data_IF_959449803862
#
_entry.id   IF_959449803862
#
_cell.length_a   1.000
_cell.length_b   1.000
_cell.length_c   1.000
_cell.angle_alpha   90.00
_cell.angle_beta   90.00
_cell.angle_gamma   90.00
#
_symmetry.space_group_name_H-M   'P 1'
#
loop_
_entity.id
_entity.type
_entity.pdbx_description
1 polymer ?
#
# COMPACT_ATOMS: atom_id res chain seq x y z
N UNK A 1 -2.66 -18.50 -11.28
CA UNK A 1 -3.22 -18.53 -12.27
C UNK A 1 -1.93 -18.14 -13.82
N UNK A 2 -2.21 -19.05 -14.73
CA UNK A 2 -1.57 -19.24 -15.99
C UNK A 2 -2.57 -18.83 -17.03
N UNK A 3 -3.02 -17.51 -17.61
CA UNK A 3 -3.96 -17.69 -19.20
C UNK A 3 -3.32 -17.63 -20.07
N UNK A 4 -3.68 -19.27 -20.81
CA UNK A 4 -3.46 -19.82 -22.24
C UNK A 4 -3.71 -18.99 -23.31
N UNK A 5 -3.55 -17.66 -23.92
CA UNK A 5 -4.04 -17.83 -25.38
C UNK A 5 -3.43 -18.32 -26.32
N UNK A 6 -4.33 -19.58 -27.36
CA UNK A 6 -3.76 -20.05 -28.47
C UNK A 6 -4.85 -19.30 -29.40
N UNK A 7 -4.24 -18.56 -30.44
CA UNK A 7 -4.89 -18.23 -31.68
C UNK A 7 -6.26 -17.50 -31.34
N UNK A 8 -6.57 -16.69 -30.51
CA UNK A 8 -7.31 -15.68 -30.71
C UNK A 8 -7.23 -14.02 -31.57
N UNK A 9 -8.54 -14.13 -32.01
CA UNK A 9 -8.37 -12.59 -32.77
C UNK A 9 -9.31 -11.90 -31.59
N UNK A 10 -9.19 -10.70 -31.65
CA UNK A 10 -10.33 -9.41 -30.45
C UNK A 10 -10.45 -8.43 -31.80
N UNK A 11 -11.94 -8.65 -31.78
CA UNK A 11 -12.48 -7.17 -32.50
C UNK A 11 -11.71 -6.05 -32.28
N UNK A 12 -11.43 -4.98 -33.44
CA UNK A 12 -10.71 -3.77 -33.60
C UNK A 12 -11.60 -3.04 -32.58
N UNK A 13 -12.89 -2.80 -32.82
CA UNK A 13 -13.77 -2.47 -31.51
C UNK A 13 -13.56 -2.66 -30.04
N UNK A 14 -12.73 -3.46 -29.78
CA UNK A 14 -12.51 -4.01 -28.16
C UNK A 14 -11.31 -3.66 -28.41
N UNK A 15 -10.60 -3.15 -28.70
CA UNK A 15 -9.42 -2.89 -28.62
C UNK A 15 -8.72 -1.24 -28.14
N UNK A 16 -8.58 -1.03 -26.83
CA UNK A 16 -8.42 0.14 -26.38
C UNK A 16 -6.75 0.37 -26.04
N UNK A 17 -6.10 1.72 -26.05
CA UNK A 17 -5.19 1.86 -26.39
C UNK A 17 -3.80 1.35 -27.23
N UNK A 18 -3.89 0.96 -28.29
CA UNK A 18 -2.95 0.04 -29.39
C UNK A 18 -2.07 0.95 -30.18
N UNK A 19 -0.91 0.55 -29.91
CA UNK A 19 0.26 1.21 -30.78
C UNK A 19 0.74 -0.28 -31.45
N UNK A 20 1.83 0.44 -32.37
CA UNK A 20 2.38 -0.73 -32.97
C UNK A 20 3.43 -1.07 -32.42
N UNK A 21 4.00 -2.70 -32.42
CA UNK A 21 4.95 -3.03 -31.20
C UNK A 21 6.15 -2.71 -31.74
N UNK A 22 6.64 -2.06 -32.81
CA UNK A 22 7.66 -1.30 -32.83
C UNK A 22 8.14 0.11 -32.54
N UNK A 23 6.91 0.24 -31.96
CA UNK A 23 6.88 1.86 -31.72
C UNK A 23 5.83 2.02 -30.55
N UNK A 24 6.70 2.12 -29.43
CA UNK A 24 5.65 1.80 -28.12
C UNK A 24 5.38 3.53 -27.78
N UNK A 25 4.52 3.83 -27.14
CA UNK A 25 4.73 5.22 -26.50
C UNK A 25 5.98 5.38 -25.36
N UNK A 26 6.39 6.31 -25.12
CA UNK A 26 6.87 6.74 -24.36
C UNK A 26 7.21 6.43 -22.85
N UNK A 27 7.79 6.03 -21.85
CA UNK A 27 7.33 5.75 -20.50
C UNK A 27 6.70 6.96 -19.64
N UNK A 28 6.63 8.37 -19.78
CA UNK A 28 6.39 9.28 -19.47
C UNK A 28 5.30 9.41 -20.11
N UNK A 29 4.65 9.43 -21.33
CA UNK A 29 3.64 9.43 -22.02
C UNK A 29 1.84 9.36 -21.05
N UNK A 30 1.33 10.54 -21.55
CA UNK A 30 0.52 10.85 -20.46
C UNK A 30 -0.87 9.63 -20.28
N UNK A 31 -0.89 8.63 -21.17
CA UNK A 31 -1.78 7.29 -20.74
C UNK A 31 -1.04 6.76 -19.86
N UNK A 32 0.71 6.19 -19.84
CA UNK A 32 0.80 5.50 -19.05
C UNK A 32 1.01 6.17 -17.40
N UNK A 33 0.59 7.89 -17.90
CA UNK A 33 0.75 8.85 -16.10
C UNK A 33 -0.83 8.38 -15.51
N UNK A 34 -1.80 8.83 -16.15
CA UNK A 34 -3.11 8.63 -15.98
C UNK A 34 -3.17 7.46 -15.70
N UNK A 35 -2.60 6.30 -15.72
CA UNK A 35 -2.97 5.06 -15.40
C UNK A 35 -2.07 4.53 -14.39
N UNK A 36 -0.83 5.02 -13.63
CA UNK A 36 0.22 4.74 -13.10
C UNK A 36 -0.47 5.38 -11.81
N UNK A 37 -1.36 6.89 -11.82
CA UNK A 37 -1.87 7.68 -10.94
C UNK A 37 -3.05 6.87 -10.17
N UNK A 38 -3.92 6.42 -11.04
CA UNK A 38 -5.36 5.89 -11.50
C UNK A 38 -5.28 4.37 -9.72
N UNK A 39 -3.79 3.34 -10.58
CA UNK A 39 -3.61 2.36 -10.12
C UNK A 39 -3.26 2.44 -9.03
N UNK A 40 -2.52 3.75 -8.88
CA UNK A 40 -1.96 3.87 -7.41
C UNK A 40 -3.03 4.09 -6.23
N UNK A 41 -4.11 5.32 -6.53
CA UNK A 41 -5.00 5.93 -5.84
C UNK A 41 -6.18 4.47 -5.13
N UNK A 42 -5.87 3.34 -6.61
CA UNK A 42 -7.36 2.15 -6.65
C UNK A 42 -6.54 1.09 -5.62
N UNK A 43 -5.43 0.80 -6.35
CA UNK A 43 -4.60 -0.60 -5.65
C UNK A 43 -4.81 -0.07 -4.00
N UNK A 44 -3.54 0.91 -3.46
CA UNK A 44 -2.87 1.31 -2.81
C UNK A 44 -3.51 1.60 -1.57
N UNK A 45 -4.93 1.93 -2.05
CA UNK A 45 -5.84 2.48 -1.14
C UNK A 45 -6.60 1.01 -0.21
N UNK A 46 -6.74 0.19 -0.54
CA UNK A 46 -7.14 -1.31 -0.55
C UNK A 46 -5.98 -1.57 0.65
N UNK A 47 -4.64 -1.15 0.30
CA UNK A 47 -3.94 -1.91 1.82
C UNK A 47 -4.06 -1.09 2.71
N UNK A 48 -3.44 0.07 2.25
CA UNK A 48 -4.00 1.40 3.66
C UNK A 48 -5.44 1.26 3.99
N UNK A 49 -6.72 0.85 3.59
CA UNK A 49 -7.50 0.33 4.01
C UNK A 49 -7.87 -0.97 5.48
N UNK A 50 -6.88 -1.82 5.03
CA UNK A 50 -6.53 -2.81 5.71
C UNK A 50 -5.58 -2.02 6.94
N UNK A 51 -4.32 -1.72 6.93
CA UNK A 51 -3.90 -0.70 7.75
C UNK A 51 -4.68 0.00 8.59
N UNK A 52 -5.92 0.54 8.70
CA UNK A 52 -6.94 1.41 9.04
C UNK A 52 -7.59 0.72 10.02
N UNK A 53 -8.16 -0.58 9.35
CA UNK A 53 -8.96 -1.24 9.77
C UNK A 53 -8.50 -2.14 11.36
N UNK A 54 -6.95 -2.77 10.85
CA UNK A 54 -6.02 -3.46 11.96
C UNK A 54 -5.95 -2.33 12.97
N UNK A 55 -5.51 -0.50 12.89
CA UNK A 55 -5.48 0.44 13.30
C UNK A 55 -6.70 0.52 14.11
N UNK A 56 -7.73 0.63 14.24
CA UNK A 56 -9.00 0.71 14.24
C UNK A 56 -9.57 -0.14 15.72
N UNK A 57 -8.92 -1.59 15.49
CA UNK A 57 -9.01 -2.62 16.11
C UNK A 57 -8.41 -2.56 17.23
N UNK A 58 -7.18 -2.04 16.77
CA UNK A 58 -5.94 -1.99 18.17
C UNK A 58 -6.19 -0.84 19.03
N UNK A 59 -7.28 0.27 18.65
CA UNK A 59 -6.93 1.43 19.49
C UNK A 59 -7.84 0.46 20.43
N UNK A 60 -9.32 -0.43 19.75
CA UNK A 60 -10.41 -0.33 21.04
C UNK A 60 -9.92 -1.15 21.66
N UNK A 61 -9.21 -2.26 21.34
CA UNK A 61 -8.58 -3.28 22.52
C UNK A 61 -7.90 -2.32 23.51
N UNK A 62 -6.71 -1.78 23.04
CA UNK A 62 -5.60 -1.11 24.07
C UNK A 62 -6.66 -0.43 25.12
N UNK A 63 -7.91 0.37 24.86
CA UNK A 63 -8.76 1.21 25.06
C UNK A 63 -9.33 0.64 26.62
N UNK A 64 -9.45 -1.18 26.73
CA UNK A 64 -10.45 -1.47 27.32
C UNK A 64 -9.06 -3.04 27.99
N UNK A 65 -8.42 -3.45 27.44
CA UNK A 65 -7.27 -4.14 28.01
C UNK A 65 -6.91 -3.87 29.51
N UNK A 66 -7.21 -4.39 30.23
CA UNK A 66 -6.06 -4.09 31.99
C UNK A 66 -5.33 -5.55 31.95
N UNK A 67 -3.99 -5.62 32.03
CA UNK A 67 -3.77 -6.98 32.52
C UNK A 67 -3.54 -6.83 33.99
N UNK A 68 -3.49 -7.69 34.40
CA UNK A 68 -3.86 -8.42 36.02
C UNK A 68 -2.53 -7.69 36.05
N UNK A 69 -2.42 -6.91 37.57
CA UNK A 69 -2.00 -6.08 38.49
C UNK A 69 -1.17 -4.40 37.99
N UNK A 70 -1.92 -4.48 36.60
CA UNK A 70 -1.92 -2.81 36.03
C UNK A 70 -2.38 -1.45 36.62
N UNK A 71 -3.87 -2.71 36.87
CA UNK A 71 -4.88 -1.70 37.22
C UNK A 71 -5.84 -1.03 36.34
N UNK A 72 -4.78 -0.27 35.33
CA UNK A 72 -5.62 0.59 34.22
C UNK A 72 -6.14 0.23 32.92
N UNK A 73 -6.04 0.73 32.09
CA UNK A 73 -6.12 0.18 30.66
C UNK A 73 -4.67 -0.26 29.78
N UNK A 74 -3.94 -0.33 28.73
CA UNK A 74 -3.00 -0.58 28.37
C UNK A 74 -2.79 0.71 27.10
N UNK A 75 -3.75 1.34 27.01
CA UNK A 75 -3.97 2.77 26.59
C UNK A 75 -3.53 4.29 27.47
N UNK A 76 -3.14 3.67 28.79
CA UNK A 76 -2.42 5.05 29.61
C UNK A 76 -0.94 4.76 29.32
N UNK A 77 -0.30 3.54 29.09
CA UNK A 77 1.13 3.39 28.72
C UNK A 77 1.98 4.49 27.71
N UNK A 78 2.80 5.09 28.20
CA UNK A 78 3.43 5.65 27.05
C UNK A 78 4.23 5.32 26.37
N UNK A 79 4.66 3.97 26.39
CA UNK A 79 5.08 3.43 25.21
C UNK A 79 4.42 2.64 24.26
N UNK A 80 2.82 2.63 24.67
CA UNK A 80 1.58 2.12 23.75
C UNK A 80 1.28 3.40 23.24
N UNK A 81 1.20 4.53 23.93
CA UNK A 81 0.98 5.71 22.98
C UNK A 81 1.62 5.85 21.78
N UNK A 82 3.35 5.74 22.41
CA UNK A 82 4.28 5.93 21.50
C UNK A 82 4.06 5.22 19.88
N UNK A 83 3.89 4.26 20.51
CA UNK A 83 3.35 2.96 19.14
C UNK A 83 2.16 3.34 18.51
N UNK A 84 1.68 3.51 19.10
CA UNK A 84 0.20 3.98 18.08
C UNK A 84 0.50 5.30 17.54
N UNK A 85 1.31 6.90 17.90
CA UNK A 85 1.06 7.94 17.25
C UNK A 85 2.38 7.19 15.98
N UNK A 86 3.24 6.09 16.05
CA UNK A 86 3.87 5.92 14.82
C UNK A 86 2.73 5.52 13.73
N UNK A 87 2.19 4.83 14.31
CA UNK A 87 0.82 4.18 13.16
C UNK A 87 0.15 5.70 12.55
N UNK A 88 0.02 6.20 13.32
CA UNK A 88 -0.69 7.49 12.69
C UNK A 88 -0.02 8.03 12.09
N UNK A 89 1.80 8.37 11.61
CA UNK A 89 2.23 8.88 11.26
C UNK A 89 2.30 8.45 9.79
N UNK A 90 2.88 6.90 9.90
CA UNK A 90 2.68 6.39 9.15
C UNK A 90 1.15 6.65 7.73
N UNK A 91 0.35 6.10 8.61
CA UNK A 91 -1.31 6.24 7.64
C UNK A 91 -1.34 7.88 7.31
N UNK A 92 -0.76 8.91 7.93
CA UNK A 92 -1.07 10.08 7.30
C UNK A 92 0.39 10.64 6.51
N UNK A 93 1.14 10.04 6.00
CA UNK A 93 1.76 9.74 4.89
C UNK A 93 0.80 9.10 4.10
N UNK A 94 0.66 7.85 3.89
CA UNK A 94 -0.34 7.41 3.14
C UNK A 94 -1.41 8.73 2.79
N UNK A 95 -2.36 8.77 3.14
CA UNK A 95 -3.07 9.68 3.13
C UNK A 95 -2.80 10.96 2.13
N UNK A 96 -1.82 11.54 2.56
CA UNK A 96 -1.07 12.52 1.37
C UNK A 96 -0.91 12.02 0.08
N UNK A 97 -0.16 11.01 -0.05
CA UNK A 97 0.00 10.28 -1.09
C UNK A 97 -1.04 9.77 -2.00
N UNK A 98 -2.31 9.00 -0.89
CA UNK A 98 -3.13 8.71 -2.39
C UNK A 98 -4.51 10.03 -2.02
N UNK A 99 -4.21 11.18 -1.71
CA UNK A 99 -5.07 12.05 -2.29
C UNK A 99 -4.18 12.86 -3.28
N UNK A 100 -2.97 12.89 -3.51
CA UNK A 100 -1.76 13.30 -4.57
C UNK A 100 -2.58 12.70 -5.69
N UNK A 101 -2.28 11.17 -5.43
CA UNK A 101 -2.59 10.34 -6.91
C UNK A 101 -3.97 10.39 -7.41
N UNK A 102 -4.87 10.39 -6.24
CA UNK A 102 -6.54 10.26 -7.22
C UNK A 102 -6.32 11.68 -7.60
N UNK A 103 -5.64 13.00 -6.91
CA UNK A 103 -5.93 13.94 -7.83
C UNK A 103 -4.72 14.41 -9.30
N UNK A 104 -4.22 12.81 -9.68
CA UNK A 104 -3.62 12.83 -10.76
C UNK A 104 -2.34 13.91 -10.82
N UNK A 105 -1.95 13.84 -9.87
CA UNK A 105 -0.66 14.64 -9.37
C UNK A 105 0.90 14.24 -9.90
N UNK A 106 0.82 13.01 -9.37
CA UNK A 106 2.05 12.28 -9.90
C UNK A 106 2.54 12.47 -11.73
N UNK A 107 3.85 12.31 -11.67
CA UNK A 107 4.30 11.57 -13.06
C UNK A 107 4.31 9.76 -12.27
N UNK A 108 4.50 9.41 -13.62
CA UNK A 108 4.50 8.09 -14.02
C UNK A 108 5.06 7.21 -12.82
N UNK A 109 6.35 7.36 -12.69
CA UNK A 109 7.59 7.18 -11.60
C UNK A 109 7.35 7.45 -10.00
N UNK A 110 6.82 8.64 -10.02
CA UNK A 110 6.48 9.31 -8.55
C UNK A 110 4.97 8.74 -8.16
N UNK A 111 4.07 8.10 -8.70
CA UNK A 111 3.07 7.14 -8.85
C UNK A 111 3.16 5.52 -8.35
N UNK A 112 4.35 5.50 -9.07
CA UNK A 112 4.81 3.60 -8.79
C UNK A 112 5.86 3.61 -7.27
N UNK A 113 6.52 5.00 -6.90
CA UNK A 113 6.98 4.96 -5.45
C UNK A 113 6.17 5.51 -4.88
N UNK A 114 4.81 5.78 -5.04
CA UNK A 114 4.19 6.01 -4.05
C UNK A 114 3.11 5.30 -3.47
N UNK A 115 2.62 4.15 -4.66
CA UNK A 115 2.42 2.75 -4.43
C UNK A 115 3.31 1.72 -3.43
N UNK A 116 4.61 2.00 -3.63
CA UNK A 116 5.27 1.09 -2.65
C UNK A 116 5.29 1.43 -1.73
N UNK A 117 5.66 3.00 -1.56
CA UNK A 117 5.85 3.90 0.45
C UNK A 117 4.72 3.56 0.89
N UNK A 118 2.99 3.67 0.14
CA UNK A 118 1.64 3.25 1.21
C UNK A 118 1.29 2.27 1.23
N UNK A 119 2.47 1.21 0.78
CA UNK A 119 2.24 -0.17 1.03
C UNK A 119 2.81 -0.76 1.69
N UNK A 120 4.39 -0.29 2.00
CA UNK A 120 5.29 -0.46 3.03
C UNK A 120 4.59 0.20 4.45
N UNK A 121 3.97 1.48 4.31
CA UNK A 121 3.91 2.01 5.48
C UNK A 121 2.62 1.43 5.83
N UNK A 122 1.72 0.70 5.52
CA UNK A 122 0.38 0.01 5.77
C UNK A 122 0.96 -1.57 6.64
N UNK A 123 1.73 -2.01 5.73
CA UNK A 123 2.49 -3.25 6.29
C UNK A 123 2.94 -3.14 7.81
N UNK A 124 4.06 -2.05 7.80
CA UNK A 124 4.70 -1.32 9.14
C UNK A 124 3.32 -1.15 10.07
N UNK A 125 2.69 -0.65 9.65
CA UNK A 125 1.44 -0.58 10.47
C UNK A 125 1.05 -1.58 11.01
N UNK A 126 0.56 -2.53 10.27
CA UNK A 126 0.15 -3.84 11.07
C UNK A 126 1.19 -4.25 11.78
N UNK A 127 2.77 -4.04 11.42
CA UNK A 127 3.46 -5.05 12.25
C UNK A 127 3.52 -4.50 13.76
N UNK A 128 3.63 -3.44 13.93
CA UNK A 128 3.15 -2.51 14.97
C UNK A 128 1.98 -2.97 15.77
N UNK A 129 0.85 -3.01 15.24
CA UNK A 129 -0.39 -3.67 15.50
C UNK A 129 -0.23 -4.96 16.81
N UNK A 130 0.87 -5.96 15.82
CA UNK A 130 0.87 -7.28 16.32
C UNK A 130 2.20 -7.21 17.18
N UNK A 131 3.27 -6.02 17.30
CA UNK A 131 3.83 -6.19 18.40
C UNK A 131 3.54 -5.42 19.61
N UNK A 132 2.37 -4.81 20.13
CA UNK A 132 1.38 -4.41 20.81
C UNK A 132 0.96 -4.84 21.46
N UNK A 133 0.42 -6.01 20.74
CA UNK A 133 -1.08 -6.85 21.07
C UNK A 133 -0.30 -8.34 21.14
N UNK A 134 1.01 -8.98 20.67
CA UNK A 134 1.68 -10.23 21.42
C UNK A 134 0.38 -11.28 20.16
N UNK A 135 0.70 -12.26 21.44
CA UNK A 135 -0.22 -13.59 20.94
C UNK A 135 -1.79 -13.35 20.88
N UNK A 136 -2.32 -12.15 21.51
CA UNK A 136 -3.47 -11.96 21.39
C UNK A 136 -3.78 -11.27 19.81
N UNK A 137 -3.27 -10.61 19.23
CA UNK A 137 -2.47 -10.26 17.81
C UNK A 137 -2.74 -11.45 16.61
N UNK A 138 -2.41 -12.32 16.70
CA UNK A 138 -2.34 -14.12 16.54
C UNK A 138 -3.49 -14.71 16.61
N UNK A 139 -3.83 -14.45 17.70
CA UNK A 139 -5.44 -15.33 17.50
C UNK A 139 -6.16 -15.41 16.76
N UNK A 140 -6.72 -16.57 16.25
CA UNK A 140 -8.10 -16.08 15.24
C UNK A 140 -9.27 -15.77 15.66
N UNK A 141 -9.32 -15.27 17.10
CA UNK A 141 -10.53 -15.03 17.53
C UNK A 141 -10.32 -13.29 17.28
N UNK A 142 -9.35 -12.74 16.79
CA UNK A 142 -8.74 -11.13 16.89
C UNK A 142 -8.73 -11.27 15.16
N UNK A 143 -8.95 -10.17 14.81
CA UNK A 143 -9.17 -9.69 12.82
C UNK A 143 -7.74 -9.81 12.52
N UNK A 144 -6.74 -9.65 13.49
CA UNK A 144 -5.45 -8.85 13.23
C UNK A 144 -4.37 -9.68 12.63
N UNK A 145 -4.36 -11.01 12.50
CA UNK A 145 -4.20 -11.83 12.01
C UNK A 145 -4.17 -11.90 10.48
N UNK A 146 -5.64 -11.64 10.58
CA UNK A 146 -6.18 -11.85 9.29
C UNK A 146 -5.85 -10.51 8.25
N UNK A 147 -5.50 -9.15 9.12
CA UNK A 147 -5.63 -7.79 8.50
C UNK A 147 -3.75 -8.07 8.02
N UNK A 148 -2.70 -8.76 9.24
CA UNK A 148 -1.47 -9.22 8.71
C UNK A 148 -1.51 -9.66 7.18
N UNK A 149 -1.65 -10.84 7.19
CA UNK A 149 -2.13 -11.78 5.82
C UNK A 149 -2.47 -10.93 4.55
N UNK A 150 -3.33 -10.39 4.94
CA UNK A 150 -4.35 -9.54 3.81
C UNK A 150 -3.28 -8.40 3.32
N UNK A 151 -2.67 -7.74 3.98
CA UNK A 151 -1.77 -6.49 4.37
C UNK A 151 -0.39 -6.84 3.27
N UNK A 152 0.39 -8.46 3.33
CA UNK A 152 1.26 -8.46 2.84
C UNK A 152 0.86 -8.71 1.13
N UNK A 153 -0.05 -8.42 0.97
CA UNK A 153 -0.33 -9.38 -0.48
C UNK A 153 0.18 -8.18 -1.41
N UNK A 154 0.29 -6.67 -0.43
CA UNK A 154 -0.15 -5.50 -1.27
C UNK A 154 1.99 -5.32 -2.09
N UNK A 155 2.98 -6.55 -1.71
CA UNK A 155 3.88 -6.53 -2.35
C UNK A 155 3.80 -7.24 -3.63
N UNK A 156 3.02 -8.47 -4.26
CA UNK A 156 3.16 -8.73 -5.42
C UNK A 156 2.21 -7.99 -6.12
N UNK A 157 1.45 -6.90 -6.15
CA UNK A 157 0.32 -6.77 -7.14
C UNK A 157 1.70 -5.63 -7.74
N UNK A 158 1.65 -5.51 -9.25
CA UNK A 158 2.35 -4.17 -9.92
C UNK A 158 2.13 -2.98 -10.00
N UNK A 159 2.85 -1.89 -9.57
CA UNK A 159 4.46 -2.26 -9.39
C UNK A 159 5.09 -2.75 -8.32
N UNK A 160 5.65 -3.86 -8.65
CA UNK A 160 6.40 -4.50 -7.41
C UNK A 160 7.75 -3.48 -7.43
N UNK A 161 8.45 -3.46 -6.08
CA UNK A 161 8.99 -2.24 -5.44
C UNK A 161 10.40 -2.58 -6.34
N UNK A 162 11.07 -3.59 -6.98
CA UNK A 162 11.81 -3.56 -7.26
C UNK A 162 12.47 -2.64 -8.96
N UNK A 163 10.95 -2.99 -9.31
CA UNK A 163 10.57 -2.48 -10.88
C UNK A 163 10.73 -0.79 -10.32
N UNK A 164 9.57 -0.82 -8.98
CA UNK A 164 9.90 0.94 -8.78
C UNK A 164 10.89 1.52 -8.79
N UNK A 165 11.74 1.04 -7.69
CA UNK A 165 13.09 1.46 -7.89
C UNK A 165 14.12 1.69 -8.69
N UNK A 166 13.93 0.61 -9.61
CA UNK A 166 15.12 0.66 -10.71
C UNK A 166 14.75 1.87 -11.50
N UNK A 167 13.16 1.70 -11.70
CA UNK A 167 12.77 2.98 -13.06
C UNK A 167 12.88 4.46 -12.26
N UNK A 168 12.89 4.40 -10.84
CA UNK A 168 13.21 5.33 -10.35
C UNK A 168 14.41 6.22 -10.34
N UNK A 169 15.99 5.14 -9.80
CA UNK A 169 17.15 5.20 -9.28
C UNK A 169 17.34 5.44 -11.42
N UNK A 170 16.82 4.71 -12.19
CA UNK A 170 17.49 4.73 -13.74
C UNK A 170 16.93 6.42 -13.95
N UNK A 171 15.99 7.21 -13.97
CA UNK A 171 15.82 8.41 -13.94
C UNK A 171 16.23 9.32 -13.47
N UNK A 172 16.87 9.60 -12.47
CA UNK A 172 17.38 10.34 -11.39
C UNK A 172 18.59 10.38 -12.48
N UNK A 173 19.92 9.44 -12.46
CA UNK A 173 21.09 9.32 -13.48
C UNK A 173 20.86 10.15 -14.59
N UNK A 174 19.81 9.92 -15.29
CA UNK A 174 19.20 10.24 -16.51
C UNK A 174 19.26 11.75 -16.37
N UNK A 175 18.47 11.85 -15.64
CA UNK A 175 18.16 13.51 -15.41
C UNK A 175 19.43 14.45 -15.14
N UNK A 176 20.46 14.46 -14.84
CA UNK A 176 21.92 14.55 -14.61
C UNK A 176 22.67 14.76 -15.78
N UNK A 177 22.35 14.97 -17.31
CA UNK A 177 23.04 15.11 -18.29
C UNK A 177 22.15 15.74 -18.90
#
# INVERSE_FOLDING_TARGET
>A
MKLFLTTWRVAAEHAVDVWPTDAPPAAQAEPFRLFANRQTALLAAIYDSIAHAAHDWLVRWLAVRVPAGLGHPLSRLPRVQEKVGQIAGLLLVNRSLLEQAAALRFSAIEANLAKVTITDNAIQAVNIALELTGNHGLSRQNPLERHYRNVLCGRVHTPQSDSAWLAAGNFVFQSQG
#
